data_IF_211913289815
#
_entry.id   IF_211913289815
#
_cell.length_a   1.000
_cell.length_b   1.000
_cell.length_c   1.000
_cell.angle_alpha   90.00
_cell.angle_beta   90.00
_cell.angle_gamma   90.00
#
_symmetry.space_group_name_H-M   'P 1'
#
loop_
_entity.id
_entity.type
_entity.pdbx_description
1 polymer ?
#
# COMPACT_ATOMS: atom_id res chain seq x y z
N UNK A 1 -29.61 30.06 37.58
CA UNK A 1 -28.59 30.29 36.06
C UNK A 1 -28.10 28.99 35.53
N UNK A 2 -27.95 28.16 35.01
CA UNK A 2 -27.00 26.97 34.89
C UNK A 2 -25.95 27.30 34.00
N UNK A 3 -25.00 27.82 33.84
CA UNK A 3 -23.43 27.42 32.54
C UNK A 3 -23.77 26.58 31.59
N UNK A 4 -24.46 26.71 30.90
CA UNK A 4 -24.33 26.16 29.97
C UNK A 4 -23.15 25.63 28.94
N UNK A 5 -22.33 24.69 28.99
CA UNK A 5 -21.16 24.16 29.24
C UNK A 5 -20.94 23.77 27.55
N UNK A 6 -21.45 24.53 26.43
CA UNK A 6 -21.29 24.55 25.10
C UNK A 6 -19.57 24.88 24.49
N UNK A 7 -18.34 24.65 25.07
CA UNK A 7 -17.55 24.55 25.00
C UNK A 7 -17.21 23.57 24.52
N UNK A 8 -17.59 22.42 25.61
CA UNK A 8 -17.30 20.82 25.03
C UNK A 8 -17.85 20.42 23.58
N UNK A 9 -19.35 20.83 23.67
CA UNK A 9 -20.07 20.19 22.44
C UNK A 9 -19.79 20.70 21.38
N UNK A 10 -19.07 21.42 21.35
CA UNK A 10 -18.40 22.33 19.83
C UNK A 10 -17.20 21.33 19.71
N UNK A 11 -16.34 21.52 20.48
CA UNK A 11 -15.02 20.39 20.86
C UNK A 11 -14.77 19.04 20.90
N UNK A 12 -16.17 18.55 20.67
CA UNK A 12 -16.33 17.09 20.43
C UNK A 12 -16.49 16.78 19.38
N UNK A 13 -16.97 17.06 18.48
CA UNK A 13 -16.57 17.13 16.80
C UNK A 13 -15.01 17.17 16.67
N UNK A 14 -14.18 18.12 17.23
CA UNK A 14 -12.41 18.43 16.69
C UNK A 14 -11.92 17.37 17.34
N UNK A 15 -12.15 16.59 18.24
CA UNK A 15 -11.57 15.92 19.17
C UNK A 15 -11.62 14.47 19.31
N UNK A 16 -12.88 13.81 18.84
CA UNK A 16 -13.72 12.81 19.57
C UNK A 16 -14.29 11.66 18.69
N UNK A 17 -14.48 11.96 16.97
CA UNK A 17 -15.75 11.43 16.07
C UNK A 17 -14.28 9.84 15.76
N UNK A 18 -14.50 9.07 16.25
CA UNK A 18 -13.95 7.61 15.81
C UNK A 18 -13.84 7.42 14.35
N UNK A 19 -14.63 8.26 13.75
CA UNK A 19 -14.54 7.79 12.09
C UNK A 19 -13.92 8.98 11.04
N UNK A 20 -13.63 10.01 12.15
CA UNK A 20 -12.49 11.38 11.39
C UNK A 20 -11.21 10.21 11.72
N UNK A 21 -11.08 9.72 12.73
CA UNK A 21 -9.69 8.95 13.02
C UNK A 21 -9.63 7.79 12.49
N UNK A 22 -10.25 7.02 12.14
CA UNK A 22 -10.69 6.13 11.59
C UNK A 22 -10.09 6.65 9.35
N UNK A 23 -10.97 7.69 9.17
CA UNK A 23 -10.59 7.98 8.07
C UNK A 23 -8.89 8.79 7.59
N UNK A 24 -8.08 9.45 8.78
CA UNK A 24 -7.13 9.79 8.56
C UNK A 24 -6.18 8.39 9.00
N UNK A 25 -6.52 7.67 9.61
CA UNK A 25 -5.51 6.07 9.27
C UNK A 25 -5.79 5.67 8.53
N UNK A 26 -6.66 5.28 7.44
CA UNK A 26 -6.78 4.78 6.17
C UNK A 26 -6.09 5.19 5.05
N UNK A 27 -6.24 7.00 5.01
CA UNK A 27 -5.63 7.76 4.43
C UNK A 27 -4.07 7.19 4.21
N UNK A 28 -3.78 7.46 5.30
CA UNK A 28 -2.48 7.34 5.97
C UNK A 28 -1.48 5.98 5.62
N UNK A 29 -2.48 5.06 5.43
CA UNK A 29 -2.14 3.75 4.64
C UNK A 29 -2.25 3.43 3.66
N UNK A 30 -2.91 4.40 3.26
CA UNK A 30 -3.22 4.35 1.69
C UNK A 30 -1.51 5.17 0.90
N UNK A 31 -1.03 6.49 1.99
CA UNK A 31 0.08 6.75 1.66
C UNK A 31 1.01 5.64 1.39
N UNK A 32 1.09 4.91 2.28
CA UNK A 32 2.24 4.02 2.70
C UNK A 32 2.37 3.07 2.29
N UNK A 33 0.97 2.40 1.45
CA UNK A 33 1.21 1.52 0.21
C UNK A 33 2.03 1.54 -1.13
N UNK A 34 2.68 0.55 -1.01
CA UNK A 34 3.85 0.40 -1.98
C UNK A 34 3.15 -0.61 -3.37
N UNK A 35 3.31 -0.25 -3.85
CA UNK A 35 2.37 -1.30 -4.87
C UNK A 35 3.20 -2.21 -5.17
N UNK A 36 2.45 -3.66 -5.70
CA UNK A 36 3.16 -4.31 -5.40
C UNK A 36 3.88 -4.96 -6.30
N UNK A 37 5.71 -5.09 -6.83
CA UNK A 37 5.92 -5.37 -8.21
C UNK A 37 5.03 -6.51 -8.64
N UNK A 38 5.28 -6.76 -10.18
CA UNK A 38 4.79 -7.39 -11.38
C UNK A 38 5.50 -8.94 -11.11
N UNK A 39 6.89 -8.52 -10.53
CA UNK A 39 7.68 -10.01 -10.20
C UNK A 39 8.35 -9.67 -9.39
N UNK A 40 7.97 -10.38 -8.28
CA UNK A 40 9.11 -10.93 -7.15
C UNK A 40 10.40 -11.09 -8.03
N UNK A 41 11.55 -10.19 -6.09
CA UNK A 41 12.74 -10.54 -6.81
C UNK A 41 13.06 -12.08 -7.02
N UNK A 42 12.66 -12.65 -6.05
CA UNK A 42 12.99 -14.21 -6.53
C UNK A 42 12.18 -14.70 -7.48
N UNK A 43 11.53 -14.42 -8.32
CA UNK A 43 10.97 -14.43 -9.61
C UNK A 43 11.87 -14.02 -10.96
N UNK A 44 12.38 -12.99 -10.71
CA UNK A 44 13.22 -12.54 -11.35
C UNK A 44 14.44 -13.43 -11.59
N UNK A 45 15.32 -13.72 -10.75
CA UNK A 45 16.35 -14.61 -10.50
C UNK A 45 15.72 -15.65 -11.27
N UNK A 46 14.88 -16.49 -11.20
CA UNK A 46 14.40 -17.67 -11.86
C UNK A 46 14.10 -17.22 -13.46
N UNK A 47 13.62 -16.64 -13.85
CA UNK A 47 13.82 -15.53 -15.01
C UNK A 47 14.92 -15.71 -15.84
N UNK A 48 16.07 -14.57 -14.92
CA UNK A 48 16.95 -14.77 -15.86
C UNK A 48 18.25 -15.67 -15.50
N UNK A 49 18.07 -16.99 -14.43
CA UNK A 49 18.66 -18.50 -14.90
C UNK A 49 18.25 -18.99 -15.96
N UNK A 50 17.08 -18.81 -16.27
CA UNK A 50 15.80 -19.91 -17.81
C UNK A 50 16.86 -18.80 -19.25
N UNK A 51 16.65 -17.74 -19.22
CA UNK A 51 17.63 -16.45 -20.25
C UNK A 51 18.85 -17.19 -19.92
N UNK A 52 19.73 -17.25 -19.35
CA UNK A 52 20.88 -17.41 -19.19
C UNK A 52 21.23 -19.00 -19.97
N UNK A 53 20.94 -19.70 -19.39
CA UNK A 53 20.61 -21.15 -20.02
C UNK A 53 20.25 -21.60 -21.12
N UNK A 54 19.24 -20.58 -21.71
CA UNK A 54 18.21 -20.72 -23.30
C UNK A 54 19.88 -19.45 -24.17
N UNK A 55 20.71 -18.86 -23.49
CA UNK A 55 21.78 -18.02 -24.33
C UNK A 55 22.42 -19.47 -24.67
N UNK A 56 23.28 -19.77 -23.09
CA UNK A 56 24.16 -20.92 -23.42
C UNK A 56 24.11 -22.13 -24.82
N UNK A 57 22.94 -22.60 -24.81
CA UNK A 57 21.99 -23.65 -25.47
C UNK A 57 21.69 -22.94 -26.87
N UNK A 58 21.67 -21.75 -26.93
CA UNK A 58 21.09 -21.65 -28.25
C UNK A 58 19.40 -21.75 -28.92
N UNK A 59 19.02 -21.89 -27.59
CA UNK A 59 17.50 -21.83 -27.62
C UNK A 59 16.71 -20.90 -27.87
N UNK A 60 15.52 -21.14 -28.48
CA UNK A 60 14.23 -20.08 -28.62
C UNK A 60 13.54 -19.72 -27.45
N UNK A 61 13.74 -18.55 -27.09
CA UNK A 61 13.02 -18.03 -25.87
C UNK A 61 11.58 -17.25 -26.44
N UNK A 62 10.74 -17.15 -25.57
CA UNK A 62 9.73 -16.64 -26.14
C UNK A 62 8.80 -16.05 -24.64
N UNK A 63 9.03 -14.92 -24.84
CA UNK A 63 8.69 -14.18 -23.17
C UNK A 63 7.19 -13.48 -23.61
N UNK A 64 6.29 -13.69 -22.47
CA UNK A 64 5.12 -13.32 -22.37
C UNK A 64 5.04 -12.52 -21.29
N UNK A 65 3.76 -11.18 -20.98
CA UNK A 65 3.96 -10.42 -19.71
C UNK A 65 2.79 -10.53 -19.01
#
# INVERSE_FOLDING_TARGET
MAIRDRGMKKWQFAFGHLELIKGQQDLWRDQERIAKPIVDPYELEEFNQRIAYAMEYNLAVIITI
#
